data_IF_476614136560
#
_entry.id   IF_476614136560
#
_cell.length_a   1.000
_cell.length_b   1.000
_cell.length_c   1.000
_cell.angle_alpha   90.00
_cell.angle_beta   90.00
_cell.angle_gamma   90.00
#
_symmetry.space_group_name_H-M   'P 1'
#
loop_
_entity.id
_entity.type
_entity.pdbx_description
1 polymer ?
#
# COMPACT_ATOMS: atom_id res chain seq x y z
N UNK A 1 14.14 4.07 -1.36
CA UNK A 1 13.83 4.36 -2.55
C UNK A 1 13.47 2.92 -3.46
N UNK A 2 12.48 2.83 -3.89
CA UNK A 2 11.45 1.18 -4.32
C UNK A 2 12.52 1.11 -5.44
N UNK A 3 12.44 2.38 -6.55
CA UNK A 3 13.80 2.04 -8.04
C UNK A 3 15.14 1.46 -7.07
N UNK A 4 15.79 1.69 -6.38
CA UNK A 4 16.88 0.88 -5.91
C UNK A 4 16.72 -0.38 -5.50
N UNK A 5 15.89 -0.71 -4.45
CA UNK A 5 15.31 -2.11 -4.04
C UNK A 5 15.30 -2.84 -5.47
N UNK A 6 14.02 -2.40 -6.08
CA UNK A 6 14.11 -3.04 -7.54
C UNK A 6 15.41 -3.57 -8.31
N UNK A 7 16.30 -2.62 -8.53
CA UNK A 7 17.29 -2.47 -9.34
C UNK A 7 18.00 -3.68 -8.60
N UNK A 8 18.33 -2.99 -7.20
CA UNK A 8 19.49 -4.60 -6.57
C UNK A 8 18.86 -6.09 -6.53
N UNK A 9 17.43 -5.83 -6.44
CA UNK A 9 16.55 -7.29 -6.25
C UNK A 9 16.43 -8.10 -8.07
N UNK A 10 16.75 -7.11 -9.02
CA UNK A 10 16.50 -7.68 -10.07
C UNK A 10 17.63 -8.08 -10.92
N UNK A 11 18.70 -7.91 -9.75
CA UNK A 11 20.38 -8.47 -10.30
C UNK A 11 20.82 -7.40 -11.84
N UNK A 12 20.51 -6.01 -12.13
CA UNK A 12 20.64 -5.27 -12.89
C UNK A 12 21.95 -4.89 -13.04
N UNK A 13 22.77 -4.84 -13.88
CA UNK A 13 23.91 -3.48 -13.40
C UNK A 13 23.96 -2.88 -12.66
N UNK A 14 24.62 -2.40 -12.10
CA UNK A 14 25.04 -0.81 -10.92
C UNK A 14 25.98 -0.36 -11.34
N UNK A 15 26.51 0.88 -11.89
CA UNK A 15 26.98 1.84 -11.89
C UNK A 15 27.22 2.54 -9.69
N UNK A 16 28.90 1.91 -9.63
CA UNK A 16 28.77 2.98 -8.24
C UNK A 16 30.13 3.09 -8.30
N UNK A 17 30.49 4.38 -7.45
CA UNK A 17 31.69 4.98 -7.47
C UNK A 17 31.44 5.31 -6.02
N UNK A 18 32.95 4.97 -5.66
CA UNK A 18 33.78 5.36 -4.52
C UNK A 18 33.95 6.27 -4.46
N UNK A 19 34.39 7.18 -3.35
CA UNK A 19 35.02 8.34 -3.25
C UNK A 19 36.27 8.86 -4.03
N UNK A 20 36.92 10.19 -5.28
CA UNK A 20 37.80 9.73 -6.04
C UNK A 20 38.41 8.40 -6.24
N UNK A 21 37.32 7.75 -6.96
CA UNK A 21 37.97 6.06 -7.38
C UNK A 21 36.66 6.53 -8.86
N UNK A 22 37.50 5.38 -10.14
CA UNK A 22 36.73 5.28 -11.03
C UNK A 22 35.36 4.51 -10.94
N UNK A 23 34.23 5.06 -11.64
CA UNK A 23 33.11 4.05 -11.42
C UNK A 23 33.60 2.44 -12.24
N UNK A 24 33.02 1.40 -11.24
CA UNK A 24 32.87 0.22 -11.25
C UNK A 24 31.62 0.06 -11.65
N UNK A 25 31.30 -1.07 -12.42
CA UNK A 25 29.73 -1.69 -13.03
C UNK A 25 29.67 -3.33 -12.66
N UNK A 26 29.02 -3.38 -11.40
CA UNK A 26 28.69 -4.70 -11.43
C UNK A 26 27.25 -5.45 -11.38
N UNK A 27 27.05 -6.22 -11.09
CA UNK A 27 25.58 -7.30 -10.75
C UNK A 27 25.79 -7.74 -9.68
N UNK A 28 24.59 -6.73 -8.66
CA UNK A 28 24.33 -7.33 -7.68
C UNK A 28 24.05 -8.90 -7.02
N UNK A 29 24.47 -10.13 -6.50
CA UNK A 29 24.28 -10.74 -6.12
C UNK A 29 23.65 -11.05 -4.44
N UNK A 30 23.37 -9.76 -4.44
CA UNK A 30 22.89 -10.05 -2.59
C UNK A 30 21.85 -10.00 -2.62
N UNK A 31 20.86 -10.62 -1.74
CA UNK A 31 19.61 -11.01 -1.21
C UNK A 31 19.52 -9.98 -0.08
N UNK A 32 18.33 -9.04 -0.20
CA UNK A 32 17.72 -7.79 0.79
C UNK A 32 17.08 -8.87 1.94
N UNK A 33 17.52 -9.02 3.07
CA UNK A 33 17.19 -8.79 4.47
C UNK A 33 16.82 -7.73 5.52
N UNK A 34 15.62 -7.25 5.47
CA UNK A 34 15.31 -6.16 6.31
C UNK A 34 14.81 -6.46 7.43
N UNK A 35 15.65 -6.38 9.12
CA UNK A 35 14.92 -6.23 9.86
C UNK A 35 14.52 -5.13 10.34
N UNK A 36 12.69 -5.12 11.06
CA UNK A 36 12.61 -3.53 10.93
C UNK A 36 11.08 -3.87 12.17
N UNK A 37 11.17 -2.89 12.81
CA UNK A 37 9.89 -3.06 13.65
C UNK A 37 8.32 -2.14 13.14
N UNK A 38 8.87 -1.34 12.42
CA UNK A 38 7.44 -1.02 11.77
C UNK A 38 7.96 -1.36 9.99
N UNK A 39 7.43 -1.85 9.55
CA UNK A 39 6.95 -1.47 7.96
C UNK A 39 6.93 -0.67 6.83
N UNK A 40 8.17 -0.81 6.04
CA UNK A 40 8.06 0.61 5.63
C UNK A 40 6.77 1.22 4.44
N UNK A 41 6.33 2.36 4.73
CA UNK A 41 5.48 2.53 3.66
C UNK A 41 5.73 2.08 2.12
N UNK A 42 5.11 1.70 1.41
CA UNK A 42 5.12 1.60 -0.30
C UNK A 42 4.31 2.77 -0.80
N UNK A 43 4.44 3.55 -1.92
CA UNK A 43 3.91 4.18 -2.84
C UNK A 43 3.25 3.21 -4.06
N UNK A 44 1.94 3.11 -3.96
CA UNK A 44 1.24 2.37 -4.62
C UNK A 44 1.46 1.11 -4.35
N UNK A 45 0.08 0.60 -5.50
CA UNK A 45 0.35 -1.00 -5.38
C UNK A 45 0.96 -1.67 -6.47
N UNK A 46 2.27 -1.05 -6.83
CA UNK A 46 3.43 -1.94 -7.68
C UNK A 46 3.50 -3.51 -7.72
N UNK A 47 2.77 -4.16 -8.74
CA UNK A 47 3.57 -5.70 -8.94
C UNK A 47 4.81 -5.83 -9.20
N UNK A 48 5.59 -5.11 -9.49
CA UNK A 48 6.83 -4.97 -9.26
C UNK A 48 7.52 -5.63 -7.90
N UNK A 49 6.79 -4.51 -7.19
CA UNK A 49 7.63 -4.67 -5.80
C UNK A 49 6.72 -6.22 -5.22
N UNK A 50 5.46 -6.15 -5.03
CA UNK A 50 5.19 -7.27 -4.77
C UNK A 50 5.22 -8.90 -4.97
N UNK A 51 5.60 -8.68 -5.90
CA UNK A 51 6.40 -10.35 -6.27
C UNK A 51 8.01 -10.59 -5.94
N UNK A 52 8.60 -9.07 -5.32
CA UNK A 52 9.98 -9.17 -4.58
C UNK A 52 9.98 -8.80 -3.56
N UNK A 53 8.88 -8.70 -2.05
CA UNK A 53 8.94 -8.70 -1.07
C UNK A 53 7.94 -9.51 -0.35
N UNK A 54 8.53 -10.30 0.79
CA UNK A 54 8.17 -10.94 1.28
C UNK A 54 8.00 -11.37 2.60
N UNK A 55 6.93 -10.92 3.45
CA UNK A 55 6.91 -10.29 5.13
C UNK A 55 6.98 -11.79 5.88
N UNK A 56 7.99 -11.86 6.71
CA UNK A 56 8.27 -12.87 7.57
C UNK A 56 7.87 -12.50 8.99
N UNK A 57 6.49 -12.89 9.53
CA UNK A 57 6.06 -11.76 10.71
C UNK A 57 6.75 -12.80 11.79
N UNK A 58 7.31 -11.78 13.04
CA UNK A 58 8.15 -12.89 13.78
C UNK A 58 7.17 -12.22 15.15
N UNK A 59 5.90 -12.66 15.64
CA UNK A 59 4.78 -11.94 16.72
C UNK A 59 5.48 -12.58 18.05
N UNK A 60 6.16 -13.33 18.42
CA UNK A 60 6.52 -13.44 19.55
C UNK A 60 7.03 -12.26 20.45
N UNK A 61 6.82 -11.91 21.43
CA UNK A 61 7.40 -10.89 22.04
C UNK A 61 7.96 -11.17 23.29
N UNK A 62 9.37 -11.17 23.83
CA UNK A 62 10.35 -11.75 24.68
C UNK A 62 10.24 -9.98 25.61
N UNK A 63 10.08 -10.57 27.23
CA UNK A 63 9.89 -9.67 27.90
C UNK A 63 10.84 -9.14 28.74
N UNK A 64 12.20 -9.49 28.12
CA UNK A 64 13.69 -9.34 28.71
C UNK A 64 14.07 -10.07 29.40
N UNK A 65 13.26 -10.99 29.79
CA UNK A 65 14.11 -11.93 30.90
C UNK A 65 14.55 -12.59 30.49
N UNK A 66 15.18 -12.66 29.13
CA UNK A 66 17.19 -13.30 29.16
C UNK A 66 17.77 -12.69 28.52
N UNK A 67 19.13 -12.38 29.53
CA UNK A 67 20.09 -11.15 28.74
C UNK A 67 20.53 -11.86 27.88
N UNK A 68 21.22 -10.94 26.76
CA UNK A 68 21.71 -10.54 25.72
C UNK A 68 22.77 -12.07 25.09
N UNK A 69 23.67 -11.57 26.65
CA UNK A 69 24.97 -12.59 26.66
C UNK A 69 24.40 -13.70 26.58
N UNK A 70 23.29 -14.05 27.22
CA UNK A 70 22.91 -15.73 27.92
C UNK A 70 22.41 -16.45 26.13
N UNK A 71 21.59 -15.56 25.67
CA UNK A 71 21.36 -15.51 24.08
C UNK A 71 22.59 -15.81 22.64
N UNK A 72 23.39 -15.22 23.29
CA UNK A 72 24.45 -15.19 22.42
C UNK A 72 25.14 -16.32 22.88
N UNK A 73 25.54 -17.05 24.07
CA UNK A 73 25.79 -17.87 24.40
C UNK A 73 25.47 -18.90 24.41
N UNK A 74 23.85 -19.52 24.17
CA UNK A 74 23.17 -20.35 23.38
C UNK A 74 23.28 -20.62 21.65
N UNK A 75 23.35 -19.57 21.12
CA UNK A 75 23.50 -19.07 19.63
C UNK A 75 24.87 -20.19 19.29
N UNK A 76 25.73 -19.51 20.04
CA UNK A 76 27.61 -20.03 19.77
C UNK A 76 27.51 -21.51 20.32
N UNK A 77 26.30 -22.24 21.32
CA UNK A 77 26.79 -23.77 21.71
C UNK A 77 25.85 -24.47 20.39
N UNK A 78 25.06 -23.91 19.75
CA UNK A 78 24.28 -24.29 18.93
C UNK A 78 24.31 -24.32 17.53
N UNK A 79 25.54 -23.79 17.04
CA UNK A 79 25.66 -23.27 15.83
C UNK A 79 26.03 -24.44 14.91
N UNK A 80 26.52 -25.69 15.13
CA UNK A 80 26.71 -26.84 14.24
C UNK A 80 24.96 -27.39 13.85
N UNK A 81 24.59 -27.26 14.84
CA UNK A 81 22.72 -27.57 14.63
C UNK A 81 22.04 -26.66 13.62
N UNK A 82 22.53 -24.81 14.26
CA UNK A 82 22.24 -24.23 12.88
C UNK A 82 22.31 -23.87 11.81
N UNK A 83 23.76 -24.50 11.64
CA UNK A 83 24.27 -24.94 10.24
C UNK A 83 23.39 -25.91 9.52
N UNK A 84 23.29 -26.94 10.10
CA UNK A 84 23.00 -28.07 9.65
C UNK A 84 21.18 -27.58 9.28
N UNK A 85 20.66 -27.05 10.12
CA UNK A 85 19.57 -26.72 9.81
C UNK A 85 19.40 -25.83 8.62
N UNK A 86 20.20 -24.69 8.56
CA UNK A 86 20.32 -24.20 7.02
C UNK A 86 20.76 -24.66 5.60
N UNK A 87 21.52 -25.89 5.93
CA UNK A 87 22.03 -26.87 5.12
C UNK A 87 20.87 -27.26 4.76
N UNK A 88 19.75 -28.01 5.36
CA UNK A 88 18.37 -28.66 5.15
C UNK A 88 17.11 -27.88 4.52
N UNK A 89 17.54 -26.44 4.91
CA UNK A 89 16.86 -25.33 3.95
C UNK A 89 16.91 -25.45 2.89
N UNK A 90 18.59 -25.14 2.64
CA UNK A 90 18.73 -24.89 1.38
C UNK A 90 18.55 -26.60 0.42
N UNK A 91 18.51 -27.60 0.54
CA UNK A 91 18.26 -28.50 0.36
C UNK A 91 16.88 -28.75 -0.38
N UNK A 92 16.13 -27.97 0.54
CA UNK A 92 14.17 -28.30 0.16
C UNK A 92 13.98 -27.11 -0.98
N UNK A 93 14.82 -25.87 -0.62
CA UNK A 93 14.73 -24.94 -0.91
C UNK A 93 14.99 -25.30 -2.67
N UNK A 94 16.39 -26.06 -3.23
CA UNK A 94 16.83 -26.35 -4.42
C UNK A 94 15.70 -27.41 -4.95
N UNK A 95 14.83 -27.97 -4.18
CA UNK A 95 13.97 -29.43 -4.80
C UNK A 95 12.49 -28.44 -4.98
N UNK A 96 12.27 -27.90 -4.16
CA UNK A 96 10.36 -26.83 -4.40
C UNK A 96 10.69 -25.04 -4.64
N UNK A 97 11.76 -24.54 -4.88
CA UNK A 97 11.63 -23.28 -5.06
C UNK A 97 11.85 -22.56 -3.73
N UNK A 98 11.40 -21.32 -3.32
CA UNK A 98 10.94 -20.70 -2.00
C UNK A 98 9.99 -20.67 -1.00
N UNK A 99 8.58 -21.68 -2.02
CA UNK A 99 7.51 -21.82 -1.34
C UNK A 99 7.39 -21.42 -0.19
N UNK A 100 6.83 -20.14 0.47
CA UNK A 100 7.00 -19.65 1.06
C UNK A 100 5.20 -20.27 2.09
N UNK A 101 5.36 -20.63 3.22
CA UNK A 101 3.94 -21.38 4.17
C UNK A 101 3.27 -19.82 4.16
N UNK A 102 1.90 -19.95 4.01
CA UNK A 102 0.66 -19.36 4.18
C UNK A 102 0.58 -18.11 5.27
N UNK A 103 1.51 -18.21 6.75
CA UNK A 103 1.65 -17.44 7.27
C UNK A 103 2.32 -16.36 6.48
N UNK A 104 3.44 -16.55 5.85
CA UNK A 104 4.36 -15.20 5.22
C UNK A 104 3.10 -15.09 3.85
N UNK A 105 2.70 -15.80 3.27
CA UNK A 105 1.62 -15.23 2.64
C UNK A 105 0.48 -14.63 2.88
N UNK A 106 -0.39 -14.84 3.82
CA UNK A 106 -0.82 -13.57 4.38
C UNK A 106 -0.72 -12.27 4.75
N UNK A 107 0.61 -12.56 5.83
CA UNK A 107 1.42 -11.18 6.22
C UNK A 107 1.64 -10.46 4.74
N UNK A 108 2.65 -10.78 4.01
CA UNK A 108 2.55 -10.49 3.02
C UNK A 108 1.20 -9.56 2.09
N UNK A 109 0.23 -10.10 2.17
CA UNK A 109 -1.24 -9.41 1.31
C UNK A 109 -1.64 -8.63 2.11
N UNK A 110 -1.69 -8.96 3.74
CA UNK A 110 -2.17 -7.82 4.56
C UNK A 110 -1.26 -6.37 4.03
N UNK A 111 0.39 -6.42 4.27
CA UNK A 111 1.02 -5.25 4.25
C UNK A 111 0.84 -4.81 2.24
N UNK A 112 0.64 -5.46 1.62
CA UNK A 112 0.10 -4.58 0.21
C UNK A 112 -1.45 -3.94 0.56
N UNK A 113 -2.22 -4.72 1.21
CA UNK A 113 -3.69 -4.08 0.95
C UNK A 113 -3.69 -2.80 2.04
N UNK A 114 -3.03 -2.75 3.09
CA UNK A 114 -2.85 -1.98 4.08
C UNK A 114 -1.87 -0.79 2.94
N UNK A 115 -1.17 -0.85 2.20
CA UNK A 115 -0.63 0.34 1.77
C UNK A 115 -1.32 0.58 0.33
N UNK A 116 -2.38 0.06 -0.20
CA UNK A 116 -2.99 0.33 -0.97
C UNK A 116 -4.46 1.00 -0.94
N UNK A 117 -3.99 2.42 -0.79
CA UNK A 117 -4.87 3.27 -0.55
C UNK A 117 -5.25 3.70 -1.66
N UNK A 118 -5.19 3.61 -2.39
CA UNK A 118 -5.88 4.17 -4.00
C UNK A 118 -7.20 2.96 -4.74
N UNK A 119 -6.39 1.78 -3.87
CA UNK A 119 -7.38 0.66 -3.99
C UNK A 119 -8.57 0.93 -2.73
N UNK A 120 -8.25 1.08 -1.72
CA UNK A 120 -9.25 1.68 -0.78
C UNK A 120 -10.24 2.78 -1.59
N UNK A 121 -9.32 4.11 -2.16
CA UNK A 121 -9.95 5.07 -2.13
C UNK A 121 -11.50 4.45 -3.73
N UNK A 122 -10.73 3.82 -4.31
CA UNK A 122 -11.74 3.77 -5.66
C UNK A 122 -12.64 2.81 -5.28
N UNK A 123 -12.94 1.44 -4.15
CA UNK A 123 -13.44 1.11 -3.59
C UNK A 123 -14.81 2.02 -2.76
N UNK A 124 -14.07 2.61 -2.21
CA UNK A 124 -15.39 3.14 -1.43
C UNK A 124 -15.71 4.61 -2.07
N UNK A 125 -15.19 5.37 -2.90
CA UNK A 125 -15.82 6.23 -3.25
C UNK A 125 -15.87 6.29 -4.94
N UNK A 126 -15.76 5.17 -5.29
CA UNK A 126 -16.06 5.06 -7.00
C UNK A 126 -16.50 4.13 -7.23
N UNK A 127 -17.12 4.18 -8.76
CA UNK A 127 -18.32 2.64 -8.90
C UNK A 127 -17.83 2.83 -10.66
N UNK A 128 -17.20 1.08 -10.82
CA UNK A 128 -16.94 0.94 -12.17
C UNK A 128 -18.00 0.54 -12.98
N UNK A 129 -17.97 1.12 -14.51
CA UNK A 129 -18.85 0.76 -15.39
C UNK A 129 -18.12 1.37 -16.40
N UNK A 130 -18.49 0.42 -17.54
CA UNK A 130 -17.98 0.88 -18.86
C UNK A 130 -18.26 2.04 -19.86
N UNK A 131 -19.54 2.27 -19.28
CA UNK A 131 -20.12 3.70 -19.45
C UNK A 131 -19.77 4.94 -18.87
N UNK A 132 -19.30 4.64 -18.09
CA UNK A 132 -18.80 5.77 -16.58
C UNK A 132 -17.68 6.82 -17.22
N UNK A 133 -17.72 7.62 -16.98
CA UNK A 133 -16.40 8.73 -17.13
C UNK A 133 -16.37 9.44 -16.03
N UNK A 134 -15.10 10.20 -15.76
CA UNK A 134 -15.11 10.77 -14.41
C UNK A 134 -13.77 12.06 -14.90
N UNK A 135 -13.83 13.44 -14.77
CA UNK A 135 -13.01 14.39 -15.24
C UNK A 135 -11.70 14.09 -14.54
N UNK A 136 -10.45 14.38 -14.75
CA UNK A 136 -9.42 14.09 -13.93
C UNK A 136 -9.23 14.97 -12.71
N UNK A 137 -9.74 16.08 -13.10
CA UNK A 137 -9.86 16.88 -11.74
C UNK A 137 -10.63 16.67 -10.73
N UNK A 138 -11.58 16.19 -10.77
CA UNK A 138 -12.66 16.05 -10.08
C UNK A 138 -12.76 14.59 -8.97
N UNK A 139 -12.01 14.01 -10.12
CA UNK A 139 -11.68 12.49 -9.21
C UNK A 139 -10.18 12.93 -8.60
N UNK A 140 -9.39 13.92 -8.92
CA UNK A 140 -8.42 13.89 -7.52
C UNK A 140 -8.63 14.50 -6.30
N UNK A 141 -9.24 15.87 -6.84
CA UNK A 141 -9.87 16.26 -5.30
C UNK A 141 -10.79 15.68 -4.55
N UNK A 142 -11.79 14.68 -4.95
CA UNK A 142 -12.44 13.52 -4.25
C UNK A 142 -11.01 12.73 -3.82
N UNK A 143 -10.17 12.29 -4.50
CA UNK A 143 -9.32 11.32 -3.58
C UNK A 143 -8.49 12.55 -2.07
N UNK A 144 -8.01 13.59 -2.64
CA UNK A 144 -7.31 14.45 -2.00
C UNK A 144 -8.35 14.48 -0.38
N UNK A 145 -9.52 14.91 -0.46
CA UNK A 145 -10.16 14.82 0.21
C UNK A 145 -10.75 13.71 1.07
N UNK A 146 -10.47 12.57 0.76
CA UNK A 146 -10.49 10.94 1.00
C UNK A 146 -9.06 10.99 1.98
N UNK A 147 -8.45 11.22 1.39
CA UNK A 147 -7.13 10.87 1.89
C UNK A 147 -7.23 11.25 2.94
N UNK A 148 -6.95 12.86 3.25
CA UNK A 148 -7.19 13.67 4.48
C UNK A 148 -8.44 13.27 5.30
N UNK A 149 -9.15 12.40 5.35
CA UNK A 149 -10.02 12.23 6.15
C UNK A 149 -9.90 10.48 6.96
N UNK A 150 -9.06 10.35 5.72
CA UNK A 150 -8.41 8.86 5.93
C UNK A 150 -6.76 9.29 6.70
N UNK A 151 -6.64 10.50 7.25
CA UNK A 151 -5.60 10.29 7.62
C UNK A 151 -4.13 10.08 7.04
N UNK A 152 -4.21 10.30 5.36
CA UNK A 152 -2.89 9.68 4.87
C UNK A 152 -2.82 11.13 4.10
N UNK A 153 -1.71 11.35 3.34
CA UNK A 153 -0.69 12.09 2.90
C UNK A 153 -1.18 12.10 1.43
N UNK A 154 -2.19 12.97 0.91
CA UNK A 154 -2.56 12.54 -0.27
C UNK A 154 -1.24 12.52 -1.69
N UNK A 155 -1.60 11.48 -2.55
CA UNK A 155 -0.55 11.75 -3.45
C UNK A 155 -0.41 12.95 -4.63
N UNK A 156 0.42 13.42 -5.24
CA UNK A 156 0.22 14.43 -6.10
C UNK A 156 -0.51 13.95 -7.45
N UNK A 157 -1.49 14.88 -8.40
CA UNK A 157 -2.12 14.47 -9.39
C UNK A 157 -1.19 13.58 -10.50
N UNK A 158 -0.02 13.73 -10.52
CA UNK A 158 0.95 12.77 -11.40
C UNK A 158 0.88 11.34 -10.96
N UNK A 159 1.69 11.41 -9.66
CA UNK A 159 1.38 9.92 -8.97
C UNK A 159 0.05 9.40 -8.77
N UNK A 160 -0.80 10.15 -8.85
CA UNK A 160 -2.63 9.99 -8.38
C UNK A 160 -2.44 8.83 -9.54
N UNK A 161 -2.29 10.02 -11.05
CA UNK A 161 -2.66 9.52 -12.70
C UNK A 161 -1.59 7.86 -13.07
N UNK A 162 -0.80 8.20 -12.87
CA UNK A 162 0.16 7.28 -13.19
C UNK A 162 -0.41 5.60 -12.49
N UNK A 163 -0.95 6.13 -10.82
CA UNK A 163 -1.31 4.46 -10.17
C UNK A 163 -2.67 3.84 -10.89
N UNK A 164 -3.61 4.64 -11.74
CA UNK A 164 -4.51 4.72 -12.42
C UNK A 164 -4.45 4.26 -13.31
N UNK A 165 -3.43 4.63 -14.06
CA UNK A 165 -3.08 3.57 -15.94
C UNK A 165 -2.22 2.47 -15.18
N UNK A 166 -1.20 2.18 -13.59
CA UNK A 166 -1.28 0.81 -13.73
C UNK A 166 -2.50 -0.13 -13.32
N UNK A 167 -3.34 0.42 -12.81
CA UNK A 167 -4.54 -0.44 -12.91
C UNK A 167 -5.70 -0.55 -13.75
N UNK A 168 -5.36 -0.32 -15.15
CA UNK A 168 -5.82 -0.39 -16.31
C UNK A 168 -6.83 0.87 -16.84
N UNK A 169 -6.71 1.28 -15.80
CA UNK A 169 -8.14 2.76 -16.73
C UNK A 169 -7.18 3.50 -17.66
N UNK A 170 -8.12 4.10 -18.30
CA UNK A 170 -7.80 4.83 -19.55
C UNK A 170 -7.85 5.95 -19.51
N UNK A 171 -7.25 7.09 -19.79
CA UNK A 171 -7.97 8.96 -19.86
C UNK A 171 -7.77 8.49 -21.65
N UNK A 172 -9.04 9.60 -21.78
CA UNK A 172 -9.70 10.52 -22.94
C UNK A 172 -9.19 11.65 -23.02
N UNK A 173 -9.65 12.78 -24.11
CA UNK A 173 -9.87 13.89 -23.94
C UNK A 173 -10.83 14.07 -24.78
N UNK A 174 -12.06 15.05 -24.34
CA UNK A 174 -12.96 15.29 -25.27
C UNK A 174 -12.78 17.15 -25.10
N UNK A 175 -13.04 17.91 -25.78
CA UNK A 175 -12.99 19.22 -26.05
C UNK A 175 -11.18 19.68 -25.50
N UNK A 176 -11.31 20.72 -24.15
CA UNK A 176 -10.05 21.00 -23.24
C UNK A 176 -10.47 20.09 -21.94
N UNK A 177 -10.83 18.87 -22.20
CA UNK A 177 -11.54 18.03 -20.73
C UNK A 177 -11.21 16.82 -20.87
N UNK A 178 -9.85 16.02 -19.85
CA UNK A 178 -9.30 14.82 -19.92
C UNK A 178 -10.51 14.36 -18.89
N UNK A 179 -10.96 13.36 -19.02
CA UNK A 179 -11.52 12.15 -18.03
C UNK A 179 -10.70 10.77 -18.26
N UNK A 180 -11.02 10.05 -17.19
CA UNK A 180 -11.17 8.84 -17.09
C UNK A 180 -12.41 7.95 -17.72
N UNK A 181 -12.33 7.16 -18.41
CA UNK A 181 -13.24 5.51 -19.17
C UNK A 181 -13.24 4.94 -17.88
N UNK A 182 -14.48 4.34 -17.89
CA UNK A 182 -15.02 2.98 -17.00
C UNK A 182 -14.86 3.34 -15.73
N UNK A 183 -14.94 4.60 -15.02
CA UNK A 183 -15.55 4.39 -13.36
C UNK A 183 -16.12 6.54 -13.48
N UNK A 184 -16.36 6.20 -12.10
CA UNK A 184 -17.64 7.79 -11.21
C UNK A 184 -17.07 7.46 -10.16
N UNK A 185 -17.81 8.51 -9.71
CA UNK A 185 -17.68 8.78 -8.35
C UNK A 185 -19.17 8.72 -7.96
N UNK A 186 -18.62 7.49 -6.88
CA UNK A 186 -20.20 7.52 -6.23
C UNK A 186 -21.32 9.06 -5.95
N UNK A 187 -22.53 8.91 -6.14
CA UNK A 187 -23.03 10.11 -6.01
C UNK A 187 -23.19 10.55 -3.96
N UNK A 188 -22.71 11.74 -3.90
CA UNK A 188 -22.46 11.54 -2.17
C UNK A 188 -23.96 11.57 -1.78
N UNK A 189 -24.21 10.63 -0.61
CA UNK A 189 -25.66 11.12 -0.38
C UNK A 189 -25.73 12.50 0.40
N UNK A 190 -26.86 13.01 -0.37
CA UNK A 190 -26.86 14.30 -0.50
C UNK A 190 -28.13 14.47 1.29
N UNK A 191 -26.68 14.97 2.33
CA UNK A 191 -27.02 15.28 3.99
C UNK A 191 -28.41 16.42 3.45
N UNK A 192 -29.72 16.05 3.21
CA UNK A 192 -31.00 17.08 3.64
C UNK A 192 -30.78 17.17 4.64
N UNK A 193 -29.85 18.94 5.10
CA UNK A 193 -29.71 19.69 6.14
C UNK A 193 -31.63 20.07 5.93
N UNK A 194 -31.91 19.53 6.86
CA UNK A 194 -33.77 20.00 7.41
C UNK A 194 -33.80 21.61 7.61
N UNK A 195 -34.11 22.49 6.60
CA UNK A 195 -34.34 23.40 6.20
C UNK A 195 -34.79 24.38 7.74
N UNK A 196 -34.46 25.38 7.86
CA UNK A 196 -34.60 26.24 9.36
C UNK A 196 -36.08 27.12 9.33
N UNK A 197 -36.80 26.49 8.47
CA UNK A 197 -37.42 27.80 8.08
C UNK A 197 -39.11 26.48 7.92
N UNK A 198 -39.54 26.07 8.86
CA UNK A 198 -40.90 25.37 9.48
C UNK A 198 -41.70 25.25 10.35
N UNK A 199 -41.34 26.99 11.28
CA UNK A 199 -42.30 26.50 12.35
C UNK A 199 -42.64 28.43 12.76
N UNK A 200 -43.66 28.52 11.41
CA UNK A 200 -44.45 29.78 12.04
C UNK A 200 -46.04 29.49 11.85
N UNK A 201 -46.64 29.68 12.62
CA UNK A 201 -48.34 30.25 13.25
C UNK A 201 -49.45 29.64 12.42
N UNK A 202 -49.97 28.62 13.28
CA UNK A 202 -50.87 28.62 12.91
C UNK A 202 -51.85 29.31 14.53
N UNK A 203 -52.08 30.41 14.80
CA UNK A 203 -52.69 30.65 16.16
C UNK A 203 -54.56 31.21 15.71
N UNK A 204 -54.98 30.50 15.58
CA UNK A 204 -56.42 31.42 15.64
C UNK A 204 -57.44 30.63 16.51
N UNK A 205 -57.69 31.15 17.25
CA UNK A 205 -58.82 31.53 18.27
C UNK A 205 -60.17 30.58 17.78
N UNK A 206 -60.88 30.26 18.28
CA UNK A 206 -62.33 30.37 18.20
C UNK A 206 -63.14 29.84 20.28
N UNK A 207 -63.03 30.98 20.58
CA UNK A 207 -64.59 30.83 21.72
C UNK A 207 -65.82 30.25 20.96
N UNK A 208 -66.71 29.28 21.97
CA UNK A 208 -67.67 29.86 22.23
C UNK A 208 -68.61 29.03 23.17
N UNK A 209 -68.39 29.14 24.19
CA UNK A 209 -70.32 29.02 25.02
C UNK A 209 -70.73 27.81 25.33
N UNK A 210 -71.00 27.53 25.98
CA UNK A 210 -71.49 26.96 27.54
C UNK A 210 -71.13 26.02 28.20
#
# INVERSE_FOLDING_TARGET
>A
DQAVVKTIVAADEISARALRQNPVQFVPQAKIIMAVNHLPALVGNDHGMRRRIQVVPFRKRFNGSVKKEEIERRIKAEKDGIFAWMVRGFQEWRKQGLNPPEVVLEATEEYFATNDHIGGYLSERTVESPESTAPVGDLHKDYEAWAHDCGVKPLGKHQFSDLLRARGLEQDRKHSTRFWKGIALKASPMIVQPSPFGAATDSSATNLTQ
#
